data_IF_288950355355
#
_entry.id   IF_288950355355
#
_cell.length_a   1.000
_cell.length_b   1.000
_cell.length_c   1.000
_cell.angle_alpha   90.00
_cell.angle_beta   90.00
_cell.angle_gamma   90.00
#
_symmetry.space_group_name_H-M   'P 1'
#
loop_
_entity.id
_entity.type
_entity.pdbx_description
1 polymer ?
#
# COMPACT_ATOMS: atom_id res chain seq x y z
N UNK A 1 7.39 0.76 -25.29
CA UNK A 1 7.25 1.22 -24.24
C UNK A 1 5.92 2.48 -24.07
N UNK A 2 4.95 2.99 -23.70
CA UNK A 2 4.19 4.14 -23.45
C UNK A 2 5.19 4.76 -22.28
N UNK A 3 5.76 4.59 -21.34
CA UNK A 3 6.29 5.53 -20.88
C UNK A 3 8.11 6.23 -21.15
N UNK A 4 8.38 7.00 -20.27
CA UNK A 4 10.11 7.94 -20.80
C UNK A 4 9.87 8.44 -19.34
N UNK A 5 11.93 8.43 -19.47
CA UNK A 5 12.21 9.01 -18.51
C UNK A 5 12.30 10.25 -18.95
N UNK A 6 12.44 11.34 -17.79
CA UNK A 6 12.77 13.18 -18.14
C UNK A 6 13.49 13.35 -16.89
N UNK A 7 13.81 14.83 -17.33
CA UNK A 7 14.39 15.82 -16.38
C UNK A 7 13.75 16.81 -16.51
N UNK A 8 13.78 17.58 -15.85
CA UNK A 8 13.30 19.54 -15.32
C UNK A 8 14.31 20.36 -15.85
N UNK A 9 14.27 21.33 -16.87
CA UNK A 9 14.83 22.18 -17.18
C UNK A 9 15.05 23.35 -15.95
N UNK A 10 15.84 24.52 -16.13
CA UNK A 10 16.26 25.57 -15.10
C UNK A 10 15.00 26.53 -14.95
N UNK A 11 13.51 26.21 -15.95
CA UNK A 11 12.85 26.86 -15.60
C UNK A 11 11.35 26.12 -15.37
N UNK A 12 11.72 24.52 -14.51
CA UNK A 12 11.04 23.70 -14.23
C UNK A 12 10.04 22.96 -15.21
N UNK A 13 10.30 22.79 -17.05
CA UNK A 13 9.81 22.38 -17.69
C UNK A 13 10.22 21.28 -17.90
N UNK A 14 9.41 20.29 -18.26
CA UNK A 14 9.94 18.97 -18.33
C UNK A 14 11.17 19.41 -19.76
N UNK A 15 11.88 18.20 -19.82
CA UNK A 15 13.04 17.75 -20.73
C UNK A 15 13.70 17.09 -20.64
N UNK A 16 14.49 16.51 -22.23
CA UNK A 16 15.22 15.86 -22.31
C UNK A 16 14.68 14.07 -22.42
N UNK A 17 13.22 13.95 -23.14
CA UNK A 17 12.44 12.82 -22.95
C UNK A 17 13.26 11.43 -23.39
N UNK A 18 13.25 10.66 -22.89
CA UNK A 18 13.97 9.18 -22.78
C UNK A 18 13.17 7.93 -23.13
N UNK A 19 12.58 7.63 -23.96
CA UNK A 19 11.50 6.39 -24.20
C UNK A 19 12.55 5.01 -23.21
N UNK A 20 11.69 4.59 -22.22
CA UNK A 20 12.32 3.45 -21.60
C UNK A 20 12.58 2.15 -22.31
N UNK A 21 11.43 1.96 -23.20
CA UNK A 21 12.24 0.74 -24.05
C UNK A 21 10.97 0.96 -25.15
N UNK A 22 11.89 0.47 -26.38
CA UNK A 22 11.40 0.15 -27.62
C UNK A 22 9.97 -1.04 -27.73
N UNK A 23 10.73 -2.06 -27.06
CA UNK A 23 10.15 -3.77 -26.86
C UNK A 23 8.88 -3.65 -26.05
N UNK A 24 7.90 -4.37 -25.81
CA UNK A 24 7.34 -4.78 -24.90
C UNK A 24 7.85 -5.46 -23.76
N UNK A 25 7.59 -5.43 -22.61
CA UNK A 25 7.92 -5.78 -21.28
C UNK A 25 6.34 -6.42 -20.51
N UNK A 26 6.91 -7.04 -20.28
CA UNK A 26 6.11 -7.43 -19.06
C UNK A 26 6.97 -7.00 -17.31
N UNK A 27 6.09 -6.02 -17.08
CA UNK A 27 6.22 -5.30 -15.64
C UNK A 27 4.56 -5.36 -15.15
N UNK A 28 5.09 -6.40 -13.66
CA UNK A 28 3.62 -6.98 -12.69
C UNK A 28 3.40 -5.80 -11.75
N UNK A 29 2.42 -5.68 -11.19
CA UNK A 29 2.26 -4.97 -9.62
C UNK A 29 3.26 -5.68 -8.61
N UNK A 30 4.51 -4.89 -8.27
CA UNK A 30 5.58 -5.32 -7.23
C UNK A 30 7.12 -5.68 -8.25
N UNK A 31 6.83 -5.58 -8.97
CA UNK A 31 8.56 -5.85 -10.14
C UNK A 31 8.85 -4.44 -10.34
N UNK A 32 10.24 -5.02 -10.16
CA UNK A 32 11.59 -3.41 -10.45
C UNK A 32 12.30 -3.99 -11.73
N UNK A 33 12.49 -2.46 -12.46
CA UNK A 33 13.52 -2.40 -13.96
C UNK A 33 14.20 -1.72 -13.13
N UNK A 34 15.00 -1.74 -13.79
CA UNK A 34 16.50 -0.43 -13.89
C UNK A 34 17.00 -0.02 -15.24
N UNK A 35 16.62 1.54 -15.47
CA UNK A 35 17.14 2.28 -16.44
C UNK A 35 18.55 2.39 -16.49
N UNK A 36 19.57 2.18 -17.59
CA UNK A 36 21.05 2.74 -17.43
C UNK A 36 21.13 3.19 -18.79
N UNK A 37 23.06 3.60 -18.83
CA UNK A 37 23.36 3.65 -20.28
C UNK A 37 24.25 2.42 -20.86
N UNK A 38 24.89 1.98 -19.59
CA UNK A 38 25.67 0.72 -19.43
C UNK A 38 25.33 -0.74 -18.77
N UNK A 39 24.73 -1.25 -19.24
CA UNK A 39 24.08 -2.40 -18.42
C UNK A 39 25.15 -3.47 -17.67
N UNK A 40 26.81 -3.49 -18.60
CA UNK A 40 27.64 -4.33 -18.26
C UNK A 40 28.40 -3.74 -16.77
N UNK A 41 28.51 -2.10 -16.73
CA UNK A 41 28.85 -1.36 -15.91
C UNK A 41 27.50 -1.60 -14.78
N UNK A 42 26.70 -1.57 -14.79
CA UNK A 42 25.93 -1.80 -13.78
C UNK A 42 25.82 -3.39 -12.84
N UNK A 43 25.88 -3.90 -13.77
CA UNK A 43 26.07 -5.65 -13.39
C UNK A 43 27.61 -6.03 -12.60
N UNK A 44 28.68 -4.92 -12.79
CA UNK A 44 30.01 -5.40 -11.89
C UNK A 44 29.95 -4.19 -10.78
N UNK A 45 29.20 -3.47 -10.69
CA UNK A 45 29.17 -2.15 -9.56
C UNK A 45 27.96 -3.31 -8.46
N UNK A 46 26.88 -3.71 -8.79
CA UNK A 46 25.86 -3.69 -8.18
C UNK A 46 25.33 -5.03 -8.22
N UNK A 47 24.73 -6.00 -7.32
CA UNK A 47 23.88 -7.27 -7.69
C UNK A 47 22.80 -7.11 -8.33
N UNK A 48 22.37 -7.63 -9.27
CA UNK A 48 21.38 -7.41 -10.47
C UNK A 48 20.59 -8.76 -10.43
N UNK A 49 19.16 -9.15 -9.34
CA UNK A 49 18.57 -10.30 -9.45
C UNK A 49 17.28 -10.57 -10.76
N UNK A 50 17.59 -9.55 -11.17
CA UNK A 50 16.94 -9.84 -12.53
C UNK A 50 17.40 -9.14 -13.99
N UNK A 51 18.19 -10.09 -14.71
CA UNK A 51 18.81 -9.37 -15.77
C UNK A 51 17.91 -9.14 -17.29
N UNK A 52 16.47 -9.36 -17.21
CA UNK A 52 15.80 -9.28 -18.34
C UNK A 52 14.95 -7.66 -17.91
N UNK A 53 14.94 -6.95 -16.69
CA UNK A 53 14.77 -5.72 -16.05
C UNK A 53 15.39 -4.80 -15.74
N UNK A 54 17.35 -5.25 -16.82
CA UNK A 54 17.72 -3.98 -17.01
C UNK A 54 17.43 -3.72 -18.33
N UNK A 55 17.10 -2.16 -18.42
CA UNK A 55 16.33 -1.14 -19.66
C UNK A 55 17.57 -0.59 -19.99
N UNK A 56 18.62 -0.93 -21.29
CA UNK A 56 19.86 -0.12 -21.73
C UNK A 56 19.17 0.87 -22.36
N UNK A 57 19.26 2.11 -22.58
CA UNK A 57 20.03 3.23 -23.19
C UNK A 57 20.85 3.85 -24.05
N UNK A 58 20.42 4.12 -25.07
CA UNK A 58 21.65 5.01 -25.64
C UNK A 58 22.41 6.13 -25.18
N UNK A 59 21.08 6.39 -24.37
CA UNK A 59 21.36 7.86 -22.88
C UNK A 59 20.25 7.73 -22.04
N UNK A 60 20.37 8.59 -21.13
CA UNK A 60 20.02 9.27 -19.79
C UNK A 60 19.76 10.41 -19.86
N UNK A 61 18.20 11.30 -19.73
CA UNK A 61 18.47 12.71 -19.38
C UNK A 61 19.38 12.75 -18.41
N UNK A 62 20.13 14.41 -18.47
CA UNK A 62 21.27 14.25 -17.40
C UNK A 62 20.37 14.61 -15.96
N UNK A 63 20.81 13.42 -15.27
CA UNK A 63 20.85 13.34 -13.85
C UNK A 63 22.14 13.40 -12.92
N UNK A 64 22.68 14.64 -12.46
CA UNK A 64 23.30 14.23 -12.04
C UNK A 64 23.39 14.24 -10.08
N UNK A 65 24.15 13.37 -9.82
CA UNK A 65 24.15 13.24 -8.18
C UNK A 65 24.19 14.25 -7.42
N UNK A 66 24.53 15.56 -7.38
CA UNK A 66 24.67 16.30 -6.44
C UNK A 66 22.69 16.96 -6.38
N UNK A 67 22.54 17.31 -7.32
CA UNK A 67 20.91 17.62 -7.35
C UNK A 67 20.25 17.61 -8.52
N UNK A 68 19.03 17.08 -8.59
CA UNK A 68 18.43 16.79 -9.99
C UNK A 68 16.95 16.66 -10.03
N UNK A 69 16.19 16.32 -10.94
CA UNK A 69 14.90 16.25 -11.48
C UNK A 69 14.67 14.73 -12.06
N UNK A 70 14.53 13.51 -12.09
CA UNK A 70 13.90 12.47 -12.08
C UNK A 70 12.34 12.33 -12.43
N UNK A 71 12.22 12.43 -13.84
CA UNK A 71 10.27 12.47 -14.41
C UNK A 71 9.87 11.15 -14.67
N UNK A 72 9.00 10.55 -14.69
CA UNK A 72 8.21 9.36 -15.57
C UNK A 72 6.90 9.90 -15.93
N UNK A 73 6.74 9.62 -16.80
CA UNK A 73 6.20 10.31 -17.67
C UNK A 73 5.58 9.17 -18.89
N UNK A 74 4.54 9.69 -18.95
CA UNK A 74 3.38 8.32 -19.82
C UNK A 74 3.21 9.00 -21.28
N UNK A 75 2.98 8.42 -22.31
CA UNK A 75 3.05 9.18 -23.79
C UNK A 75 1.84 9.81 -24.03
N UNK A 76 1.11 10.20 -22.88
CA UNK A 76 0.20 11.23 -23.05
C UNK A 76 0.61 12.70 -22.24
N UNK A 77 1.89 12.31 -21.78
CA UNK A 77 2.18 13.83 -21.30
C UNK A 77 2.06 14.01 -19.73
N UNK A 78 1.17 13.04 -19.26
CA UNK A 78 1.02 12.68 -17.69
C UNK A 78 2.50 12.34 -16.80
N UNK A 79 2.71 13.36 -16.01
CA UNK A 79 3.49 13.48 -15.01
C UNK A 79 3.44 12.23 -13.99
N UNK A 80 3.84 11.01 -13.95
CA UNK A 80 3.18 9.46 -13.26
C UNK A 80 3.61 9.84 -11.61
N UNK A 81 4.87 10.39 -12.28
CA UNK A 81 5.87 10.33 -10.51
C UNK A 81 7.18 11.83 -10.92
N UNK A 82 7.72 11.90 -9.93
CA UNK A 82 8.54 12.50 -10.20
C UNK A 82 9.52 12.88 -8.79
N UNK A 83 10.83 13.15 -8.45
CA UNK A 83 11.60 13.20 -7.13
C UNK A 83 12.58 14.45 -7.68
N UNK A 84 12.52 15.37 -6.94
CA UNK A 84 13.52 16.70 -7.14
C UNK A 84 14.13 16.21 -6.05
N UNK A 85 15.60 15.26 -5.87
CA UNK A 85 16.52 14.50 -5.04
C UNK A 85 17.47 16.22 -4.97
N UNK A 86 18.31 15.70 -3.74
CA UNK A 86 19.46 16.34 -3.32
C UNK A 86 20.59 15.55 -2.59
N UNK A 87 21.95 15.32 -3.03
CA UNK A 87 22.63 14.15 -2.34
C UNK A 87 22.82 14.58 -0.74
N UNK A 88 22.73 15.55 -0.12
CA UNK A 88 22.19 16.00 1.15
C UNK A 88 20.98 15.14 1.86
N UNK A 89 20.48 14.13 1.46
CA UNK A 89 19.64 13.05 1.47
C UNK A 89 19.94 11.89 1.80
N UNK A 90 21.42 11.77 1.40
CA UNK A 90 22.41 10.72 1.91
C UNK A 90 22.23 10.21 3.21
N UNK A 91 22.22 8.87 4.25
CA UNK A 91 22.70 9.47 5.61
C UNK A 91 23.79 9.93 5.50
N UNK A 92 23.43 10.96 6.56
CA UNK A 92 24.89 12.06 7.20
C UNK A 92 26.11 11.25 7.82
N UNK A 93 26.19 9.90 7.84
CA UNK A 93 27.47 9.42 8.77
C UNK A 93 28.02 8.68 7.37
N UNK A 94 27.77 8.57 6.13
CA UNK A 94 28.02 8.57 5.44
C UNK A 94 29.23 9.30 4.46
N UNK A 95 30.58 9.40 4.82
CA UNK A 95 31.57 10.25 4.50
C UNK A 95 31.66 10.46 3.42
N UNK A 96 31.40 9.24 1.79
CA UNK A 96 31.54 9.46 1.10
C UNK A 96 30.87 8.46 0.38
N UNK A 97 29.47 9.05 -0.31
CA UNK A 97 28.17 8.52 -0.92
C UNK A 97 28.59 8.23 -2.64
N UNK A 98 29.76 8.25 -3.01
CA UNK A 98 30.34 7.74 -4.20
C UNK A 98 29.35 6.33 -4.25
N UNK A 99 28.86 5.85 -5.38
CA UNK A 99 28.04 4.66 -5.53
C UNK A 99 27.21 3.98 -4.66
N UNK A 100 26.38 4.92 -3.73
CA UNK A 100 25.68 4.53 -3.15
C UNK A 100 24.07 5.24 -3.52
N UNK A 101 23.32 4.36 -3.78
CA UNK A 101 21.91 4.77 -4.03
C UNK A 101 20.84 5.37 -2.80
N UNK A 102 20.36 6.67 -3.32
CA UNK A 102 19.22 6.93 -2.67
C UNK A 102 17.92 5.74 -3.01
N UNK A 103 17.44 5.30 -2.04
CA UNK A 103 16.28 4.71 -2.18
C UNK A 103 14.67 4.85 -1.13
N UNK A 104 13.89 5.55 -2.23
CA UNK A 104 12.85 5.65 -1.68
C UNK A 104 12.22 4.31 -0.51
N UNK A 105 11.79 4.68 0.72
CA UNK A 105 11.19 4.17 2.11
C UNK A 105 10.14 3.23 1.66
N UNK A 106 8.91 4.33 1.60
CA UNK A 106 7.76 3.69 1.24
C UNK A 106 7.21 4.35 -0.09
N UNK A 107 6.74 3.49 -1.30
CA UNK A 107 6.44 3.77 -2.37
C UNK A 107 5.38 4.50 -2.50
N UNK A 108 3.99 4.36 -1.64
CA UNK A 108 2.60 4.86 -1.12
C UNK A 108 3.05 6.31 -0.73
N UNK A 109 4.10 6.91 -0.01
CA UNK A 109 4.06 7.95 0.37
C UNK A 109 4.42 8.87 -0.56
N UNK A 110 4.75 10.27 -0.71
CA UNK A 110 4.86 11.25 -1.38
C UNK A 110 6.61 11.27 -1.92
N UNK A 111 6.84 11.05 -3.39
CA UNK A 111 8.40 11.08 -3.89
C UNK A 111 9.12 11.91 -3.01
N UNK A 112 8.18 13.55 -3.57
CA UNK A 112 8.77 14.85 -2.95
C UNK A 112 9.50 14.98 -1.39
N UNK A 113 8.90 14.46 -0.55
CA UNK A 113 9.13 13.81 0.98
C UNK A 113 10.62 13.59 0.76
N UNK A 114 11.52 14.97 1.57
CA UNK A 114 12.80 14.05 1.91
C UNK A 114 13.13 12.19 2.97
N UNK A 115 12.22 12.87 3.89
CA UNK A 115 12.46 11.61 5.02
C UNK A 115 11.73 10.09 4.43
N UNK A 116 11.29 10.44 3.24
CA UNK A 116 10.75 8.83 2.59
C UNK A 116 12.00 8.28 1.39
N UNK A 117 12.99 9.01 1.72
CA UNK A 117 14.53 8.53 1.19
C UNK A 117 15.72 8.17 1.81
N UNK A 118 16.47 7.21 1.65
CA UNK A 118 17.36 7.37 2.71
C UNK A 118 18.80 6.64 1.81
N UNK A 119 19.62 6.07 1.96
CA UNK A 119 20.55 5.43 1.59
C UNK A 119 20.31 3.82 1.17
N UNK A 120 20.85 3.64 0.41
CA UNK A 120 21.10 1.93 0.35
C UNK A 120 21.83 1.50 1.21
N UNK A 121 21.51 0.48 1.34
CA UNK A 121 22.06 -0.46 2.79
C UNK A 121 23.59 -1.17 2.09
N UNK A 122 24.51 -1.29 3.09
CA UNK A 122 25.77 -1.40 2.79
C UNK A 122 25.61 -3.24 2.43
N UNK A 123 24.70 -4.18 3.66
CA UNK A 123 24.50 -5.37 3.40
C UNK A 123 23.56 -6.03 1.60
N UNK A 124 23.39 -5.27 0.73
CA UNK A 124 23.07 -5.42 -0.14
C UNK A 124 23.63 -4.41 -1.16
N UNK A 125 25.44 -4.19 -1.20
CA UNK A 125 26.20 -3.50 -1.69
C UNK A 125 26.05 -2.08 -2.52
N UNK A 126 25.18 -1.36 -1.53
CA UNK A 126 24.90 0.73 -1.70
C UNK A 126 23.72 0.65 -3.30
N UNK A 127 23.36 -0.60 -3.24
CA UNK A 127 22.09 -0.43 -4.13
C UNK A 127 21.54 -1.61 -4.84
N UNK A 128 19.63 -1.70 -5.00
CA UNK A 128 18.74 -2.59 -5.29
C UNK A 128 18.37 -2.83 -6.97
N UNK A 129 19.48 -2.52 -8.10
CA UNK A 129 19.01 -2.30 -9.47
C UNK A 129 18.13 -3.90 -9.73
N UNK A 130 16.85 -3.54 -10.23
CA UNK A 130 15.57 -4.70 -10.11
C UNK A 130 15.20 -5.58 -9.08
N UNK A 131 15.25 -5.09 -8.13
CA UNK A 131 14.51 -5.34 -6.93
C UNK A 131 14.38 -4.33 -5.80
N UNK A 132 13.47 -5.29 -4.77
CA UNK A 132 13.05 -3.86 -3.90
C UNK A 132 14.16 -3.57 -3.19
N UNK A 133 13.74 -2.37 -2.90
CA UNK A 133 15.28 -1.15 -2.22
C UNK A 133 15.22 -1.87 -0.43
N UNK A 134 16.37 -2.11 -0.04
CA UNK A 134 17.15 -2.66 1.12
C UNK A 134 16.21 -1.63 1.97
N UNK A 135 16.26 -0.33 1.83
CA UNK A 135 15.05 0.78 2.99
C UNK A 135 13.51 0.77 2.87
N UNK A 136 13.31 -0.25 2.47
CA UNK A 136 11.71 -0.49 1.95
C UNK A 136 11.02 -1.03 3.13
N UNK A 137 10.25 -0.06 3.69
CA UNK A 137 9.11 0.00 4.86
C UNK A 137 7.98 0.24 4.06
N UNK A 138 7.37 -1.14 4.02
CA UNK A 138 5.58 -1.00 4.15
C UNK A 138 4.93 -0.21 5.01
N UNK A 139 4.40 0.79 4.89
CA UNK A 139 3.95 1.21 6.11
C UNK A 139 3.59 0.27 7.43
N UNK A 140 3.41 0.45 8.02
CA UNK A 140 2.87 -0.40 9.63
C UNK A 140 1.63 -0.04 9.64
N UNK A 141 0.88 -1.52 9.10
CA UNK A 141 -0.56 -1.34 9.09
C UNK A 141 -1.37 -0.68 10.33
N UNK A 142 -1.62 0.22 10.53
CA UNK A 142 -2.65 0.58 11.47
C UNK A 142 -3.10 -0.09 12.72
N UNK A 143 -2.06 0.09 14.08
CA UNK A 143 -1.96 -0.94 14.50
C UNK A 143 -3.29 -1.06 15.79
N UNK A 144 -4.75 -1.65 14.71
CA UNK A 144 -5.84 -2.38 15.24
C UNK A 144 -6.00 -3.58 15.14
N UNK A 145 -6.61 -3.97 16.17
CA UNK A 145 -7.63 -5.58 16.11
C UNK A 145 -8.94 -5.84 16.52
N UNK A 146 -9.89 -6.38 15.62
CA UNK A 146 -11.00 -6.54 15.59
C UNK A 146 -10.98 -8.21 15.77
N UNK A 147 -12.14 -8.54 16.84
CA UNK A 147 -12.38 -10.12 16.53
C UNK A 147 -14.09 -10.08 16.84
N UNK A 148 -14.60 -11.71 16.67
CA UNK A 148 -16.24 -11.33 16.32
C UNK A 148 -16.21 -12.87 17.32
N UNK A 149 -17.53 -12.91 17.95
CA UNK A 149 -17.81 -14.00 18.87
C UNK A 149 -19.19 -13.24 19.43
N UNK A 150 -19.99 -14.39 19.41
CA UNK A 150 -19.60 -15.84 18.82
C UNK A 150 -19.49 -15.93 17.16
N UNK A 151 -18.64 -17.11 16.87
CA UNK A 151 -18.67 -17.29 15.33
C UNK A 151 -19.83 -17.89 14.87
N UNK A 152 -20.63 -18.12 15.01
CA UNK A 152 -22.01 -19.11 15.19
C UNK A 152 -22.72 -18.11 16.40
N UNK A 153 -24.22 -17.57 15.76
CA UNK A 153 -25.33 -17.48 17.16
C UNK A 153 -26.77 -17.29 15.96
N UNK A 154 -27.53 -17.61 17.23
CA UNK A 154 -29.05 -17.69 16.89
C UNK A 154 -29.86 -16.51 17.57
N UNK A 155 -30.46 -15.65 16.53
CA UNK A 155 -31.24 -15.01 16.96
C UNK A 155 -32.71 -14.89 17.90
N UNK A 156 -32.86 -16.35 18.54
CA UNK A 156 -34.20 -16.53 18.77
C UNK A 156 -34.83 -15.95 20.37
N UNK A 157 -33.80 -15.03 20.85
CA UNK A 157 -34.23 -14.53 22.05
C UNK A 157 -34.48 -15.58 23.37
N UNK A 158 -33.83 -16.70 23.39
CA UNK A 158 -33.61 -17.62 24.23
C UNK A 158 -32.13 -17.37 25.46
N UNK A 159 -31.51 -16.19 25.64
CA UNK A 159 -30.55 -15.85 26.25
C UNK A 159 -29.31 -16.22 25.52
N UNK A 160 -29.02 -17.44 24.72
CA UNK A 160 -27.90 -17.82 24.55
C UNK A 160 -27.66 -17.48 23.03
N UNK A 161 -26.45 -16.92 22.74
CA UNK A 161 -25.83 -16.76 21.68
C UNK A 161 -26.71 -15.63 20.40
N UNK A 162 -27.12 -15.23 21.02
CA UNK A 162 -28.16 -14.19 20.42
C UNK A 162 -27.77 -12.89 19.74
N UNK A 163 -26.60 -12.66 19.57
CA UNK A 163 -25.76 -11.52 19.22
C UNK A 163 -24.69 -11.77 18.97
N UNK A 164 -24.25 -11.59 17.59
CA UNK A 164 -23.09 -11.21 17.51
C UNK A 164 -22.08 -9.86 17.99
N UNK A 165 -20.90 -10.21 19.00
CA UNK A 165 -20.84 -9.00 19.13
C UNK A 165 -18.97 -8.69 18.49
N UNK A 166 -19.07 -7.77 17.99
CA UNK A 166 -17.42 -7.16 17.32
C UNK A 166 -16.68 -6.47 17.99
N UNK A 167 -15.76 -6.91 18.22
CA UNK A 167 -14.99 -6.20 19.66
C UNK A 167 -13.59 -5.48 19.05
N UNK A 168 -13.10 -4.46 19.20
CA UNK A 168 -12.23 -3.85 19.14
C UNK A 168 -10.89 -3.33 19.56
N UNK A 169 -9.66 -3.15 19.12
CA UNK A 169 -8.33 -2.59 19.90
C UNK A 169 -7.89 -1.75 19.02
N UNK A 170 -7.68 -0.33 19.33
CA UNK A 170 -6.82 0.72 18.66
C UNK A 170 -5.30 0.95 19.83
N UNK A 171 -4.19 1.62 19.27
CA UNK A 171 -3.09 1.84 20.10
C UNK A 171 -3.38 3.16 20.14
N UNK A 172 -3.95 3.83 19.72
CA UNK A 172 -3.75 5.67 19.29
C UNK A 172 -5.62 6.46 19.23
N UNK A 173 -5.88 6.67 19.85
CA UNK A 173 -6.95 7.77 19.48
C UNK A 173 -7.29 8.57 17.83
N UNK A 174 -8.62 8.60 18.25
CA UNK A 174 -8.83 9.74 16.39
C UNK A 174 -8.91 8.93 15.57
N UNK A 175 -8.73 7.29 15.94
CA UNK A 175 -9.31 6.07 14.54
C UNK A 175 -11.26 5.88 14.31
N UNK A 176 -11.48 6.10 12.90
CA UNK A 176 -12.86 5.87 13.02
C UNK A 176 -12.78 4.53 12.06
N UNK A 177 -14.29 3.70 12.50
CA UNK A 177 -14.86 2.37 12.33
C UNK A 177 -16.17 2.89 11.06
N UNK A 178 -15.86 1.88 9.60
CA UNK A 178 -16.83 1.58 9.18
C UNK A 178 -17.53 -0.15 9.64
N UNK A 179 -18.41 -0.30 9.85
CA UNK A 179 -18.96 -1.84 9.95
C UNK A 179 -20.31 -2.26 8.91
N UNK A 180 -19.82 -3.41 7.77
CA UNK A 180 -20.84 -3.45 7.17
C UNK A 180 -20.73 -4.87 7.03
N UNK A 181 -22.06 -5.61 6.84
CA UNK A 181 -21.81 -7.15 6.77
C UNK A 181 -22.76 -7.69 5.33
N UNK A 182 -21.70 -8.21 4.92
CA UNK A 182 -22.26 -8.48 4.11
C UNK A 182 -22.59 -10.64 3.57
N UNK A 183 -23.64 -10.45 2.62
CA UNK A 183 -23.82 -12.05 2.52
C UNK A 183 -23.10 -12.73 1.79
N UNK A 184 -22.88 -14.48 1.71
CA UNK A 184 -22.28 -15.13 1.09
C UNK A 184 -21.72 -14.53 -0.61
N UNK A 185 -22.48 -13.76 -1.24
CA UNK A 185 -22.10 -13.25 -2.44
C UNK A 185 -21.85 -12.17 -2.68
N UNK A 186 -21.23 -11.11 -1.51
CA UNK A 186 -20.46 -10.18 -1.33
C UNK A 186 -21.50 -9.18 -1.76
N UNK A 187 -22.49 -9.51 -1.52
CA UNK A 187 -23.64 -8.57 -1.55
C UNK A 187 -23.54 -7.50 0.09
N UNK A 188 -23.74 -5.81 -0.16
CA UNK A 188 -23.77 -5.44 0.96
C UNK A 188 -25.43 -5.99 1.88
N UNK A 189 -25.55 -6.22 2.88
CA UNK A 189 -26.88 -6.24 3.54
C UNK A 189 -27.16 -5.76 4.53
N UNK A 190 -26.12 -5.14 5.59
CA UNK A 190 -26.38 -4.08 6.58
C UNK A 190 -24.80 -3.09 6.95
N UNK A 191 -25.39 -1.82 6.80
CA UNK A 191 -24.28 -0.99 7.51
C UNK A 191 -24.74 -1.19 9.09
N UNK A 192 -23.77 -1.80 9.57
CA UNK A 192 -24.28 -1.69 10.91
C UNK A 192 -23.57 -0.16 11.53
N UNK A 193 -22.32 0.25 11.36
CA UNK A 193 -21.57 1.22 11.60
C UNK A 193 -21.19 2.47 10.74
N UNK A 194 -21.29 3.34 10.62
CA UNK A 194 -20.75 4.68 9.47
C UNK A 194 -20.31 5.68 10.58
N UNK A 195 -18.79 5.81 10.01
CA UNK A 195 -18.06 7.00 10.43
C UNK A 195 -18.07 7.32 11.94
N UNK A 196 -18.10 5.61 12.81
CA UNK A 196 -18.00 6.09 15.00
C UNK A 196 -16.38 6.13 14.91
N UNK A 197 -16.76 7.26 15.73
CA UNK A 197 -15.37 8.06 16.23
C UNK A 197 -14.83 6.79 17.53
N UNK A 198 -13.63 5.88 17.21
CA UNK A 198 -13.60 5.10 18.20
C UNK A 198 -12.38 5.75 19.73
N UNK A 199 -13.09 4.83 20.20
CA UNK A 199 -12.53 4.67 22.14
C UNK A 199 -11.01 3.72 21.73
N UNK A 200 -10.12 3.49 22.48
CA UNK A 200 -8.62 2.92 22.40
C UNK A 200 -9.64 1.12 22.71
N UNK A 201 -10.44 0.96 23.00
CA UNK A 201 -11.29 0.07 23.14
C UNK A 201 -12.85 -0.05 22.99
N UNK A 202 -13.31 -0.95 21.97
CA UNK A 202 -14.89 -1.18 22.15
C UNK A 202 -15.29 -2.71 21.57
N UNK A 203 -16.99 -2.26 21.50
CA UNK A 203 -17.83 -3.44 20.44
C UNK A 203 -19.10 -2.96 20.35
N UNK A 204 -18.98 -3.16 19.30
CA UNK A 204 -20.59 -3.13 18.32
C UNK A 204 -21.30 -4.32 18.69
N UNK A 205 -22.22 -4.57 18.26
CA UNK A 205 -23.72 -5.74 18.60
C UNK A 205 -24.05 -5.86 17.00
N UNK A 206 -24.24 -6.68 16.29
CA UNK A 206 -25.18 -7.59 15.31
C UNK A 206 -26.12 -8.91 15.61
N UNK A 207 -27.29 -8.24 15.78
CA UNK A 207 -28.58 -8.71 15.75
C UNK A 207 -28.96 -9.58 15.20
N UNK A 208 -28.29 -10.29 13.61
CA UNK A 208 -28.84 -11.08 12.57
C UNK A 208 -29.80 -10.10 11.77
N UNK A 209 -30.48 -8.97 12.01
CA UNK A 209 -30.80 -8.16 10.98
C UNK A 209 -30.07 -7.80 9.79
N UNK A 210 -30.81 -6.85 8.46
CA UNK A 210 -30.37 -6.71 7.63
C UNK A 210 -30.84 -5.22 7.48
N UNK A 211 -30.46 -4.74 6.77
CA UNK A 211 -30.99 -2.99 6.11
C UNK A 211 -32.37 -2.93 6.36
N UNK A 212 -33.04 -1.75 7.33
CA UNK A 212 -34.16 -1.89 7.32
C UNK A 212 -35.31 -2.66 8.32
N UNK A 213 -34.56 -3.50 9.58
CA UNK A 213 -34.69 -4.27 10.51
C UNK A 213 -35.33 -5.67 10.00
N UNK A 214 -34.76 -5.88 8.33
CA UNK A 214 -35.60 -7.43 8.01
C UNK A 214 -34.61 -8.66 8.29
N UNK A 215 -35.21 -9.67 8.92
CA UNK A 215 -34.79 -10.80 9.20
C UNK A 215 -34.40 -11.29 8.21
N UNK A 216 -32.87 -11.63 8.10
CA UNK A 216 -32.16 -11.73 6.81
C UNK A 216 -31.91 -13.68 6.92
N UNK A 217 -31.89 -14.61 5.80
CA UNK A 217 -32.04 -15.85 6.01
C UNK A 217 -30.63 -16.47 6.79
N UNK A 218 -30.92 -17.60 7.39
CA UNK A 218 -30.00 -18.54 7.68
C UNK A 218 -28.90 -18.58 6.78
N UNK A 219 -27.23 -18.83 7.52
CA UNK A 219 -26.19 -18.36 6.43
C UNK A 219 -25.39 -17.89 6.82
N UNK A 220 -23.89 -18.03 5.72
CA UNK A 220 -22.86 -17.16 6.27
C UNK A 220 -23.05 -16.43 5.81
N UNK A 221 -22.14 -15.27 6.56
CA UNK A 221 -21.86 -14.06 6.05
C UNK A 221 -20.62 -13.50 6.78
N UNK A 222 -19.83 -12.06 5.95
CA UNK A 222 -18.75 -11.58 5.87
C UNK A 222 -19.19 -10.19 6.99
N UNK A 223 -18.66 -10.16 8.26
CA UNK A 223 -18.54 -8.78 8.89
C UNK A 223 -16.86 -7.88 7.96
N UNK A 224 -16.94 -6.84 7.37
CA UNK A 224 -15.67 -6.08 7.04
C UNK A 224 -16.33 -4.61 7.92
N UNK A 225 -14.50 -4.72 8.85
CA UNK A 225 -14.68 -3.78 9.20
C UNK A 225 -13.15 -2.73 8.78
N UNK A 226 -13.53 -1.48 8.36
CA UNK A 226 -12.61 -0.57 7.95
C UNK A 226 -12.20 0.50 9.22
N UNK A 227 -11.24 1.10 9.72
CA UNK A 227 -10.29 2.01 10.69
C UNK A 227 -9.71 2.02 10.06
N UNK A 228 -9.75 3.62 10.31
CA UNK A 228 -9.10 4.54 9.48
C UNK A 228 -9.01 5.78 10.56
N UNK A 229 -8.15 6.94 10.07
CA UNK A 229 -7.53 8.26 10.79
C UNK A 229 -8.13 9.32 9.60
N UNK A 230 -7.96 10.64 10.33
CA UNK A 230 -7.87 12.29 9.19
C UNK A 230 -6.18 12.01 8.48
N UNK A 231 -5.24 11.32 8.96
CA UNK A 231 -4.21 11.66 8.48
C UNK A 231 -3.86 9.83 7.09
N UNK A 232 -4.91 9.43 6.96
CA UNK A 232 -4.99 8.92 5.17
C UNK A 232 -4.61 7.03 6.17
N UNK A 233 -4.31 7.11 7.27
CA UNK A 233 -4.10 5.43 7.75
C UNK A 233 -5.24 4.50 7.56
N UNK A 234 -5.16 3.42 7.05
CA UNK A 234 -6.21 2.56 6.83
C UNK A 234 -6.17 1.16 7.16
N UNK A 235 -6.96 0.42 7.99
CA UNK A 235 -6.74 -0.84 7.86
C UNK A 235 -8.08 -1.43 7.98
N UNK A 236 -8.12 -2.96 7.00
CA UNK A 236 -9.71 -3.54 7.22
C UNK A 236 -9.53 -4.90 7.16
N UNK A 237 -10.21 -5.36 7.91
CA UNK A 237 -10.71 -6.57 8.62
C UNK A 237 -11.84 -7.29 7.69
N UNK A 238 -11.79 -8.51 7.95
CA UNK A 238 -12.58 -10.00 7.73
C UNK A 238 -13.10 -10.69 8.03
N UNK A 239 -14.26 -10.81 8.78
CA UNK A 239 -14.66 -11.85 9.81
C UNK A 239 -15.66 -12.54 9.30
N UNK A 240 -15.72 -13.87 9.36
CA UNK A 240 -16.46 -14.56 8.63
C UNK A 240 -17.70 -15.13 10.22
N UNK A 241 -18.87 -15.03 9.84
CA UNK A 241 -19.53 -15.26 10.81
C UNK A 241 -21.38 -15.97 10.02
N UNK A 242 -21.50 -17.33 11.19
CA UNK A 242 -23.00 -17.94 10.78
C UNK A 242 -24.04 -17.43 11.52
N UNK A 243 -24.84 -16.91 10.88
CA UNK A 243 -26.18 -16.82 11.20
C UNK A 243 -27.16 -18.07 11.11
N UNK A 244 -27.63 -18.69 12.48
CA UNK A 244 -28.19 -19.64 12.91
C UNK A 244 -29.45 -19.59 12.85
N UNK A 245 -30.47 -20.31 13.12
CA UNK A 245 -32.01 -20.19 13.91
C UNK A 245 -32.01 -21.87 14.29
N UNK A 246 -32.64 -21.85 15.13
CA UNK A 246 -33.18 -23.45 16.03
C UNK A 246 -34.61 -24.13 15.30
N UNK A 247 -34.25 -25.14 14.30
CA UNK A 247 -35.44 -26.02 13.68
C UNK A 247 -36.81 -25.63 14.60
N UNK A 248 -37.33 -25.20 14.50
CA UNK A 248 -38.78 -25.67 15.24
C UNK A 248 -39.58 -27.20 14.52
N UNK A 249 -39.34 -27.70 15.81
CA UNK A 249 -39.84 -29.13 15.48
C UNK A 249 -41.22 -29.00 14.81
N UNK A 250 -41.60 -30.25 13.90
CA UNK A 250 -42.88 -30.00 13.06
C UNK A 250 -44.00 -30.75 13.94
#
# INVERSE_FOLDING_TARGET
SKLYIANRNGNGLVSSLKKITEESIYLFPGDYCVVTEDADNLKRSYLVKNSDAVLQLSSLPSLPDDKGTAVLIHVNGDVMDEVAYKDDWHFGLIDNDEGVALERIDPDAASQNKSNWHSAATSVGYGTPTYQNSQYKKRDDLHATVDVAPRIFSPDNDGRDDVATISYQVEEAGYVANVIIFDASGRPVRHLVKNDLLSRKGQWNWDGLGEKQAKLPVGTYIIFTEIFNLQGEKKSFKQTIVLARQLSEP
#
